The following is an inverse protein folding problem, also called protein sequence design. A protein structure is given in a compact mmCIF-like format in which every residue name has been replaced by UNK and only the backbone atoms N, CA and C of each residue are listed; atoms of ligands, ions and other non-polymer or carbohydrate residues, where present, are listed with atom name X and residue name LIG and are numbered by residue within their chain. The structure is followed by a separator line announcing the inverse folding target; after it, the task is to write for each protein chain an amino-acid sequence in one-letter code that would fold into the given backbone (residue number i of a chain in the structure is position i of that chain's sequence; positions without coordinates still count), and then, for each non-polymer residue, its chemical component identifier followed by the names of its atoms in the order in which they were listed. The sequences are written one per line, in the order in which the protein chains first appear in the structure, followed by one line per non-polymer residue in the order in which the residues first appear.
data_IF_286635615169
#
_entry.id   IF_286635615169
#
_cell.length_a   1.000
_cell.length_b   1.000
_cell.length_c   1.000
_cell.angle_alpha   90.00
_cell.angle_beta   90.00
_cell.angle_gamma   90.00
#
_symmetry.space_group_name_H-M   'P 1'
#
loop_
_entity.id
_entity.type
_entity.pdbx_description
1 polymer ?
#
# COMPACT_ATOMS: atom_id res chain seq x y z
N UNK A 1 -16.27 -0.45 -7.15
CA UNK A 1 -15.34 -1.31 -6.06
C UNK A 1 -14.25 -1.52 -7.43
N UNK A 2 -13.21 -1.59 -6.74
CA UNK A 2 -11.78 -2.25 -7.47
C UNK A 2 -12.20 -3.21 -7.97
N UNK A 3 -11.81 -3.84 -9.27
CA UNK A 3 -12.24 -5.05 -10.04
C UNK A 3 -10.65 -5.86 -9.30
N UNK A 4 -10.39 -6.88 -9.27
CA UNK A 4 -9.17 -8.06 -8.64
C UNK A 4 -8.40 -7.38 -10.19
N UNK A 5 -7.15 -7.61 -10.25
CA UNK A 5 -6.19 -7.20 -11.24
C UNK A 5 -6.42 -5.47 -11.95
N UNK A 6 -6.61 -4.65 -11.66
CA UNK A 6 -6.51 -3.30 -11.59
C UNK A 6 -5.14 -2.82 -12.11
N UNK A 7 -4.84 -1.74 -12.60
CA UNK A 7 -4.41 -0.98 -13.30
C UNK A 7 -3.41 -0.84 -11.62
N UNK A 8 -3.59 -0.36 -10.67
CA UNK A 8 -3.73 0.06 -9.34
C UNK A 8 -3.26 -1.34 -8.49
N UNK A 9 -3.72 -2.38 -8.70
CA UNK A 9 -2.89 -3.42 -8.05
C UNK A 9 -1.70 -4.02 -8.94
N UNK A 10 -1.73 -3.95 -10.37
CA UNK A 10 -0.49 -4.22 -10.98
C UNK A 10 0.46 -3.12 -10.85
N UNK A 11 0.30 -1.97 -10.63
CA UNK A 11 1.32 -1.05 -9.99
C UNK A 11 1.87 -1.32 -8.94
N UNK A 12 1.09 -1.88 -7.83
CA UNK A 12 1.60 -2.09 -6.43
C UNK A 12 2.06 -3.23 -6.50
N UNK A 13 1.93 -4.03 -7.18
CA UNK A 13 2.51 -5.34 -7.19
C UNK A 13 3.81 -5.48 -7.45
N UNK A 14 4.26 -5.13 -8.99
CA UNK A 14 5.61 -4.87 -9.33
C UNK A 14 6.87 -3.98 -7.82
N UNK A 15 6.54 -2.74 -7.18
CA UNK A 15 7.79 -2.72 -5.77
C UNK A 15 7.44 -4.11 -5.47
N UNK A 16 5.87 -4.52 -4.55
CA UNK A 16 6.64 -5.90 -3.64
C UNK A 16 7.44 -7.20 -4.55
N UNK A 17 6.78 -7.43 -5.64
CA UNK A 17 7.96 -8.95 -6.27
C UNK A 17 9.34 -7.69 -6.48
N UNK A 18 9.66 -6.28 -6.60
CA UNK A 18 10.94 -6.19 -6.74
C UNK A 18 11.22 -6.02 -4.83
N UNK A 19 10.83 -6.27 -4.04
CA UNK A 19 11.30 -5.97 -2.98
C UNK A 19 11.56 -7.42 -2.14
N UNK A 20 11.02 -8.50 -2.76
CA UNK A 20 10.87 -9.83 -2.38
C UNK A 20 10.01 -10.19 -1.64
N UNK A 21 8.47 -9.52 -1.80
CA UNK A 21 7.59 -9.96 -0.48
C UNK A 21 7.05 -10.57 -1.01
N UNK A 22 6.37 -11.75 -0.60
CA UNK A 22 5.05 -12.25 -0.51
C UNK A 22 3.83 -11.49 0.20
N UNK A 23 3.49 -10.76 -1.59
CA UNK A 23 1.71 -9.83 -1.21
C UNK A 23 0.58 -11.04 -1.12
N UNK A 24 0.18 -10.60 -0.19
CA UNK A 24 -1.07 -11.39 0.64
C UNK A 24 -2.59 -10.42 0.60
N UNK A 25 -3.88 -11.33 0.01
CA UNK A 25 -4.98 -10.63 -0.06
C UNK A 25 -5.63 -11.02 1.31
N UNK A 26 -5.93 -10.40 2.14
CA UNK A 26 -7.16 -11.03 2.93
C UNK A 26 -8.40 -10.41 3.32
N UNK A 27 -9.45 -10.66 4.21
CA UNK A 27 -10.29 -9.97 4.64
C UNK A 27 -10.00 -9.88 5.98
N UNK A 28 -10.71 -8.32 6.45
CA UNK A 28 -9.94 -8.28 8.06
C UNK A 28 -11.48 -7.63 8.10
N UNK A 29 -11.90 -8.00 9.47
CA UNK A 29 -13.38 -7.51 9.83
C UNK A 29 -13.15 -6.16 10.80
N UNK A 30 -12.15 -5.29 10.74
CA UNK A 30 -12.04 -3.72 11.02
C UNK A 30 -12.61 -3.00 9.66
N UNK A 31 -13.00 -2.13 10.33
CA UNK A 31 -13.91 -1.01 9.28
C UNK A 31 -12.48 -0.04 8.87
N UNK A 32 -12.02 -0.11 7.44
CA UNK A 32 -11.30 0.68 6.28
C UNK A 32 -12.15 2.32 6.42
N UNK A 33 -11.52 2.50 6.15
CA UNK A 33 -11.75 4.45 5.32
C UNK A 33 -11.87 4.15 4.06
N UNK A 34 -10.95 3.32 3.05
CA UNK A 34 -10.79 3.24 2.14
C UNK A 34 -12.86 2.73 1.51
N UNK A 35 -13.12 1.96 2.42
CA UNK A 35 -14.48 1.81 1.95
C UNK A 35 -15.55 3.42 2.07
N UNK A 36 -15.61 4.26 2.49
CA UNK A 36 -15.87 5.84 2.04
C UNK A 36 -15.57 6.28 0.76
N UNK A 37 -14.25 5.87 0.38
CA UNK A 37 -14.10 6.51 -1.01
C UNK A 37 -14.51 5.80 -2.31
N UNK A 38 -14.53 4.32 -1.68
CA UNK A 38 -15.45 3.25 -2.76
C UNK A 38 -16.93 3.84 -2.94
N UNK A 39 -17.59 4.08 -1.95
CA UNK A 39 -19.11 4.00 -1.91
C UNK A 39 -19.32 4.78 -2.45
N UNK A 40 -18.87 6.38 -1.76
CA UNK A 40 -19.46 7.63 -1.79
C UNK A 40 -18.69 8.62 -2.60
N UNK A 41 -17.36 7.83 -3.54
CA UNK A 41 -16.51 8.50 -4.79
C UNK A 41 -16.51 7.82 -5.53
N UNK A 42 -16.04 8.40 -6.80
CA UNK A 42 -15.35 7.47 -7.93
C UNK A 42 -13.74 7.41 -7.75
N UNK A 43 -13.27 6.79 -6.44
CA UNK A 43 -11.47 6.79 -5.92
C UNK A 43 -11.78 5.80 -6.02
N UNK A 44 -10.81 4.43 -6.52
CA UNK A 44 -9.80 3.39 -6.25
C UNK A 44 -9.38 3.39 -4.89
N UNK A 45 -9.48 2.55 -4.18
CA UNK A 45 -8.57 2.70 -2.87
C UNK A 45 -8.04 1.12 -2.55
N UNK A 46 -6.54 1.26 -2.40
CA UNK A 46 -6.19 0.27 -1.62
C UNK A 46 -5.81 0.24 -0.22
N UNK A 47 -5.61 -0.71 0.86
CA UNK A 47 -5.69 -0.86 1.63
C UNK A 47 -3.91 -1.67 1.93
N UNK A 48 -3.66 -1.31 2.16
CA UNK A 48 -1.83 -1.67 2.22
C UNK A 48 -0.83 -1.55 3.29
N UNK A 49 -0.58 -2.32 4.22
CA UNK A 49 0.31 -1.87 5.08
C UNK A 49 1.74 -3.07 6.14
N UNK A 50 2.29 -2.35 6.78
CA UNK A 50 3.07 -3.19 7.35
C UNK A 50 2.22 -4.40 8.59
N UNK A 51 3.19 -5.34 8.68
CA UNK A 51 2.72 -6.58 9.32
C UNK A 51 2.70 -6.22 11.04
N UNK A 52 1.80 -5.57 11.83
CA UNK A 52 1.38 -5.59 13.06
C UNK A 52 0.54 -6.79 14.08
N UNK A 53 0.77 -6.54 15.36
CA UNK A 53 -0.03 -8.00 15.98
C UNK A 53 -0.71 -6.86 17.44
N UNK A 54 -1.77 -7.49 17.27
CA UNK A 54 -2.30 -7.10 18.55
C UNK A 54 -2.71 -5.39 18.33
N UNK A 55 -3.62 -5.27 17.47
CA UNK A 55 -3.99 -3.72 16.94
C UNK A 55 -4.99 -3.63 18.32
N UNK A 56 -5.05 -2.30 18.79
CA UNK A 56 -6.02 -1.89 20.05
C UNK A 56 -5.81 -3.16 21.15
N UNK A 57 -4.64 -3.35 21.89
CA UNK A 57 -4.16 -4.59 23.00
C UNK A 57 -3.03 -4.14 23.66
N UNK A 58 -2.96 -4.56 24.53
CA UNK A 58 -1.94 -3.78 25.40
C UNK A 58 -0.26 -3.40 24.90
N UNK A 59 -0.03 -5.14 23.99
CA UNK A 59 1.31 -5.37 23.79
C UNK A 59 1.57 -4.83 22.30
N UNK A 60 0.69 -3.79 21.71
CA UNK A 60 0.13 -3.22 20.44
C UNK A 60 1.92 -3.23 19.41
N UNK A 61 2.01 -3.79 18.45
CA UNK A 61 3.49 -3.35 17.93
C UNK A 61 3.36 -3.74 16.70
N UNK A 62 4.87 -3.49 16.07
CA UNK A 62 4.62 -3.47 14.48
C UNK A 62 5.95 -3.89 13.89
N UNK A 63 6.21 -4.56 12.94
CA UNK A 63 8.10 -5.15 12.51
C UNK A 63 8.10 -3.87 11.64
N UNK A 64 9.60 -3.60 12.29
CA UNK A 64 10.36 -2.64 11.85
C UNK A 64 11.05 -2.98 10.30
N UNK A 65 11.23 -4.28 10.33
CA UNK A 65 11.67 -4.89 9.11
C UNK A 65 10.51 -4.52 7.58
N UNK A 66 8.98 -5.33 8.23
CA UNK A 66 8.20 -4.89 7.20
C UNK A 66 8.23 -3.28 7.36
N UNK A 67 7.88 -2.35 8.23
CA UNK A 67 7.69 -1.26 7.79
C UNK A 67 8.78 -0.31 6.84
N UNK A 68 9.82 -0.59 6.86
CA UNK A 68 11.21 -0.43 5.89
C UNK A 68 10.26 -0.64 4.19
N UNK A 69 10.48 -2.02 4.53
CA UNK A 69 9.98 -2.51 3.22
C UNK A 69 8.31 -1.69 2.94
N UNK A 70 7.49 -1.50 3.26
CA UNK A 70 6.33 -1.08 2.98
C UNK A 70 6.49 0.52 2.41
N UNK A 71 7.27 1.24 2.83
CA UNK A 71 7.98 2.60 2.69
C UNK A 71 8.41 2.26 1.50
N UNK A 72 9.49 1.40 1.52
CA UNK A 72 10.33 1.18 -0.07
C UNK A 72 8.50 1.19 -1.16
N UNK A 73 8.02 0.39 -0.91
CA UNK A 73 6.98 -0.10 -1.54
C UNK A 73 6.13 0.86 -1.90
N UNK A 74 5.58 1.66 -1.39
CA UNK A 74 4.72 3.05 -1.41
C UNK A 74 5.15 4.04 -1.93
N UNK A 75 6.68 4.29 -2.00
CA UNK A 75 7.84 5.20 -2.50
C UNK A 75 7.74 4.90 -3.84
N UNK A 76 8.10 3.21 -4.17
CA UNK A 76 8.10 3.17 -5.61
C UNK A 76 6.64 2.99 -6.45
N UNK A 77 5.70 2.55 -5.75
CA UNK A 77 3.77 2.97 -6.10
C UNK A 77 3.70 4.34 -6.69
N UNK A 78 4.28 4.92 -5.96
CA UNK A 78 3.64 6.53 -6.09
C UNK A 78 4.76 7.24 -6.94
N UNK A 79 5.74 6.88 -7.02
CA UNK A 79 6.72 7.21 -8.39
C UNK A 79 6.15 6.34 -10.08
N UNK A 80 6.13 5.32 -9.76
CA UNK A 80 5.34 4.72 -11.17
C UNK A 80 3.89 5.15 -11.31
N UNK A 81 2.79 5.25 -10.21
CA UNK A 81 1.25 5.49 -10.25
C UNK A 81 1.57 7.21 -11.24
N UNK A 82 2.30 7.81 -10.37
CA UNK A 82 2.23 9.10 -10.77
C UNK A 82 2.90 9.83 -11.34
N UNK A 83 4.20 9.22 -11.91
CA UNK A 83 5.33 9.69 -12.62
C UNK A 83 6.64 10.35 -11.60
N UNK A 84 7.38 10.93 -12.38
CA UNK A 84 8.33 11.53 -11.39
C UNK A 84 9.33 12.97 -12.14
N UNK A 85 9.08 13.81 -11.81
CA UNK A 85 9.85 15.04 -12.60
C UNK A 85 11.04 14.71 -12.36
N UNK A 86 11.96 15.53 -13.41
CA UNK A 86 13.69 15.36 -14.03
C UNK A 86 14.30 15.74 -13.06
N UNK A 87 15.19 15.66 -12.41
CA UNK A 87 15.89 16.57 -11.53
C UNK A 87 16.70 17.52 -12.21
N UNK A 88 16.30 18.46 -11.75
CA UNK A 88 16.42 20.36 -11.96
C UNK A 88 17.83 20.23 -11.98
N UNK A 89 18.66 20.63 -12.79
CA UNK A 89 20.44 20.84 -12.67
C UNK A 89 20.86 21.58 -11.64
N UNK A 90 19.97 22.11 -11.20
CA UNK A 90 20.98 22.97 -9.41
C UNK A 90 20.74 22.63 -8.29
N UNK A 91 20.87 21.32 -8.10
CA UNK A 91 21.29 20.24 -6.95
C UNK A 91 22.58 19.77 -7.12
#
# INVERSE_FOLDING_TARGET
MLEEGSDAEAVLIGPCVKLRWDLKSFVTPGYLDGRVFILYDDCPCLVYGPVSKDIHAFDECVSLSSLRQVTGTIALFIAEWCGLEPLSPHY
#
